data_IF_407167421891
#
_entry.id   IF_407167421891
#
_cell.length_a   1.000
_cell.length_b   1.000
_cell.length_c   1.000
_cell.angle_alpha   90.00
_cell.angle_beta   90.00
_cell.angle_gamma   90.00
#
_symmetry.space_group_name_H-M   'P 1'
#
loop_
_entity.id
_entity.type
_entity.pdbx_description
1 polymer ?
2 non-polymer ?
3 water ?
#
# COMPACT_ATOMS: atom_id res chain seq x y z
N UNK A 9 17.48 -13.61 -15.03
CA UNK A 9 16.74 -13.45 -13.75
C UNK A 9 15.31 -14.03 -13.80
N UNK A 10 14.65 -13.90 -14.96
CA UNK A 10 13.30 -14.46 -15.16
C UNK A 10 13.19 -16.00 -15.26
N UNK A 11 13.75 -16.68 -14.26
CA UNK A 11 13.28 -18.01 -13.89
C UNK A 11 12.08 -17.77 -12.96
N UNK A 12 11.47 -16.59 -13.12
CA UNK A 12 10.32 -16.10 -12.36
C UNK A 12 9.08 -16.97 -12.56
N UNK A 13 8.16 -16.92 -11.60
CA UNK A 13 6.96 -17.73 -11.61
C UNK A 13 5.76 -16.90 -12.09
N UNK A 14 5.15 -17.33 -13.19
CA UNK A 14 3.97 -16.65 -13.76
C UNK A 14 2.74 -16.63 -12.83
N UNK A 15 2.52 -17.74 -12.12
CA UNK A 15 1.42 -17.86 -11.14
C UNK A 15 1.53 -16.96 -9.92
N UNK A 16 2.68 -16.32 -9.75
CA UNK A 16 2.90 -15.40 -8.63
C UNK A 16 2.87 -13.92 -9.04
N UNK A 17 2.17 -13.62 -10.14
CA UNK A 17 1.97 -12.25 -10.64
C UNK A 17 0.47 -11.90 -10.58
N UNK A 18 0.11 -11.04 -9.63
CA UNK A 18 -1.29 -10.76 -9.29
C UNK A 18 -2.06 -9.81 -10.23
N UNK A 19 -1.39 -8.79 -10.76
CA UNK A 19 -2.05 -7.73 -11.54
C UNK A 19 -1.74 -7.82 -13.04
N UNK A 20 -2.44 -7.00 -13.83
CA UNK A 20 -2.14 -6.85 -15.26
C UNK A 20 -1.69 -5.42 -15.63
N UNK A 21 -1.19 -4.68 -14.65
CA UNK A 21 -0.63 -3.35 -14.89
C UNK A 21 0.65 -3.41 -15.72
N UNK A 22 0.81 -2.42 -16.58
CA UNK A 22 1.91 -2.38 -17.54
C UNK A 22 2.68 -1.08 -17.58
N UNK A 23 3.96 -1.21 -17.92
CA UNK A 23 4.89 -0.10 -18.12
C UNK A 23 5.89 -0.57 -19.20
N UNK A 24 6.81 0.29 -19.61
CA UNK A 24 7.74 -0.07 -20.68
C UNK A 24 8.57 -1.28 -20.28
N UNK A 25 9.00 -2.05 -21.29
CA UNK A 25 9.88 -3.19 -21.08
C UNK A 25 11.22 -2.70 -20.55
N UNK A 26 11.67 -1.55 -21.04
CA UNK A 26 12.86 -0.89 -20.49
C UNK A 26 12.79 -0.74 -18.96
N UNK A 27 11.66 -0.25 -18.46
CA UNK A 27 11.46 -0.03 -17.03
C UNK A 27 11.41 -1.35 -16.26
N UNK A 28 10.70 -2.33 -16.83
CA UNK A 28 10.65 -3.67 -16.26
C UNK A 28 12.05 -4.30 -16.12
N UNK A 29 12.85 -4.25 -17.19
CA UNK A 29 14.23 -4.75 -17.16
C UNK A 29 15.07 -4.05 -16.07
N UNK A 30 14.95 -2.72 -16.01
CA UNK A 30 15.62 -1.89 -15.00
C UNK A 30 15.19 -2.25 -13.56
N UNK A 31 13.89 -2.41 -13.34
CA UNK A 31 13.35 -2.76 -12.02
C UNK A 31 13.84 -4.13 -11.55
N UNK A 32 13.77 -5.11 -12.45
CA UNK A 32 14.24 -6.48 -12.17
C UNK A 32 15.72 -6.50 -11.74
N UNK A 33 16.55 -5.69 -12.40
CA UNK A 33 17.98 -5.61 -12.09
C UNK A 33 18.26 -4.86 -10.78
N UNK A 34 17.39 -3.93 -10.42
CA UNK A 34 17.60 -3.02 -9.29
C UNK A 34 17.01 -3.46 -7.94
N UNK A 35 16.09 -4.42 -7.97
CA UNK A 35 15.39 -4.90 -6.76
C UNK A 35 15.91 -6.27 -6.31
N UNK A 36 15.96 -6.47 -4.99
CA UNK A 36 16.34 -7.77 -4.42
C UNK A 36 15.42 -8.10 -3.24
N UNK A 37 15.62 -9.28 -2.65
CA UNK A 37 14.90 -9.67 -1.44
C UNK A 37 15.22 -8.84 -0.18
N UNK A 38 16.24 -7.98 -0.26
CA UNK A 38 16.60 -7.10 0.88
C UNK A 38 16.25 -5.62 0.67
N UNK A 39 15.67 -5.27 -0.48
CA UNK A 39 15.26 -3.90 -0.75
C UNK A 39 14.33 -3.36 0.35
N UNK A 40 14.58 -2.11 0.76
CA UNK A 40 13.81 -1.43 1.80
C UNK A 40 12.81 -0.52 1.12
N UNK A 41 11.89 0.07 1.90
CA UNK A 41 10.92 1.05 1.36
C UNK A 41 11.62 2.24 0.67
N UNK A 42 12.66 2.76 1.32
CA UNK A 42 13.45 3.86 0.76
C UNK A 42 14.07 3.47 -0.59
N UNK A 43 14.63 2.26 -0.67
CA UNK A 43 15.18 1.71 -1.92
C UNK A 43 14.11 1.66 -3.04
N UNK A 44 12.91 1.19 -2.69
CA UNK A 44 11.82 1.02 -3.66
C UNK A 44 11.31 2.36 -4.16
N UNK A 45 11.23 3.36 -3.27
CA UNK A 45 10.86 4.71 -3.62
C UNK A 45 11.86 5.31 -4.61
N UNK A 46 13.16 5.18 -4.32
CA UNK A 46 14.19 5.55 -5.29
C UNK A 46 14.03 4.82 -6.63
N UNK A 47 13.91 3.48 -6.60
CA UNK A 47 13.81 2.71 -7.84
C UNK A 47 12.62 3.19 -8.68
N UNK A 48 11.45 3.33 -8.04
CA UNK A 48 10.27 3.89 -8.70
C UNK A 48 10.53 5.24 -9.35
N UNK A 49 11.30 6.10 -8.68
CA UNK A 49 11.59 7.46 -9.16
C UNK A 49 12.43 7.48 -10.45
N UNK A 50 13.12 6.37 -10.74
CA UNK A 50 13.98 6.26 -11.94
C UNK A 50 13.22 5.83 -13.21
N UNK A 51 11.94 5.51 -13.10
CA UNK A 51 11.14 5.09 -14.26
C UNK A 51 11.17 6.11 -15.41
N UNK A 52 11.49 5.65 -16.61
CA UNK A 52 11.46 6.50 -17.83
C UNK A 52 10.08 7.13 -18.09
N UNK A 53 9.04 6.51 -17.53
CA UNK A 53 7.67 7.03 -17.58
C UNK A 53 7.52 8.48 -17.05
N UNK A 54 8.40 8.90 -16.14
CA UNK A 54 8.39 10.27 -15.58
C UNK A 54 9.05 11.33 -16.47
N UNK A 55 9.62 10.92 -17.59
CA UNK A 55 10.28 11.87 -18.50
C UNK A 55 9.32 12.93 -19.07
N UNK A 56 8.01 12.66 -19.04
CA UNK A 56 7.01 13.67 -19.44
C UNK A 56 6.79 14.78 -18.38
N UNK A 57 7.25 14.57 -17.15
CA UNK A 57 7.13 15.57 -16.07
C UNK A 57 8.14 16.69 -16.33
N UNK A 58 7.69 17.96 -16.26
CA UNK A 58 8.58 19.10 -16.47
C UNK A 58 9.77 19.16 -15.51
N UNK A 59 10.93 19.53 -16.03
CA UNK A 59 12.10 19.80 -15.21
C UNK A 59 12.71 21.11 -15.72
N UNK A 60 12.49 22.17 -14.96
CA UNK A 60 12.84 23.53 -15.38
C UNK A 60 14.19 23.93 -14.78
N UNK A 61 14.83 24.92 -15.40
CA UNK A 61 16.07 25.50 -14.83
C UNK A 61 15.73 26.17 -13.49
N UNK A 62 16.53 25.90 -12.47
CA UNK A 62 16.26 26.36 -11.10
C UNK A 62 15.55 25.38 -10.18
N UNK A 63 14.88 24.37 -10.75
CA UNK A 63 14.11 23.38 -9.96
C UNK A 63 14.96 22.58 -8.98
N UNK A 64 16.13 22.13 -9.42
CA UNK A 64 17.04 21.36 -8.56
C UNK A 64 17.43 22.15 -7.31
N UNK A 65 17.83 23.41 -7.51
CA UNK A 65 18.15 24.31 -6.38
C UNK A 65 16.99 24.51 -5.40
N UNK A 66 15.78 24.69 -5.94
CA UNK A 66 14.55 24.76 -5.13
C UNK A 66 14.25 23.48 -4.36
N UNK A 67 14.46 22.33 -5.01
CA UNK A 67 14.26 20.99 -4.40
C UNK A 67 15.26 20.69 -3.27
N UNK A 68 16.52 21.10 -3.44
CA UNK A 68 17.54 21.01 -2.39
C UNK A 68 17.07 21.77 -1.14
N UNK A 69 16.54 22.98 -1.31
CA UNK A 69 16.01 23.74 -0.16
C UNK A 69 14.83 23.02 0.50
N UNK A 70 13.87 22.59 -0.32
CA UNK A 70 12.70 21.81 0.14
C UNK A 70 13.10 20.57 0.96
N UNK A 71 14.15 19.90 0.50
CA UNK A 71 14.61 18.63 1.08
C UNK A 71 15.00 18.74 2.56
N UNK A 72 15.30 19.95 3.04
CA UNK A 72 15.62 20.17 4.46
C UNK A 72 14.51 19.63 5.38
N UNK A 73 13.27 19.71 4.92
CA UNK A 73 12.13 19.33 5.76
C UNK A 73 11.62 17.90 5.52
N UNK A 74 12.34 17.13 4.72
CA UNK A 74 11.93 15.77 4.34
C UNK A 74 12.83 14.72 5.00
N UNK A 75 12.25 13.57 5.44
CA UNK A 75 13.02 12.60 6.24
C UNK A 75 14.06 11.75 5.47
N UNK A 76 13.81 11.43 4.19
CA UNK A 76 14.71 10.54 3.44
C UNK A 76 15.56 11.28 2.40
N UNK A 77 16.87 11.05 2.43
CA UNK A 77 17.78 11.70 1.48
C UNK A 77 18.04 10.89 0.21
N UNK A 78 18.08 11.60 -0.92
CA UNK A 78 18.43 11.01 -2.23
C UNK A 78 19.77 10.28 -2.11
N UNK A 79 19.90 9.10 -2.76
CA UNK A 79 21.14 8.30 -2.72
C UNK A 79 22.43 9.13 -2.94
N UNK A 80 23.46 8.81 -2.16
CA UNK A 80 24.68 9.63 -2.02
C UNK A 80 25.46 9.90 -3.30
N UNK A 81 25.90 8.85 -3.99
CA UNK A 81 26.80 9.00 -5.14
C UNK A 81 26.04 8.86 -6.45
N UNK A 82 24.93 9.58 -6.54
CA UNK A 82 24.01 9.50 -7.65
C UNK A 82 23.69 10.93 -8.08
N UNK A 83 23.73 11.19 -9.39
CA UNK A 83 23.44 12.53 -9.91
C UNK A 83 22.03 13.00 -9.58
N UNK A 84 21.94 14.24 -9.06
CA UNK A 84 20.68 14.92 -8.75
C UNK A 84 20.14 15.74 -9.93
N UNK A 85 20.71 15.54 -11.12
CA UNK A 85 20.40 16.36 -12.29
C UNK A 85 19.25 15.91 -13.19
N UNK A 86 18.58 14.82 -12.80
CA UNK A 86 17.49 14.24 -13.60
C UNK A 86 16.14 14.42 -12.92
N UNK A 87 15.07 14.03 -13.62
CA UNK A 87 13.71 14.11 -13.08
C UNK A 87 13.47 13.19 -11.84
N UNK A 88 14.25 12.11 -11.73
CA UNK A 88 14.19 11.23 -10.54
C UNK A 88 14.37 11.98 -9.21
N UNK A 89 15.26 12.98 -9.19
CA UNK A 89 15.46 13.85 -8.02
C UNK A 89 14.13 14.54 -7.64
N UNK A 90 13.45 15.10 -8.64
CA UNK A 90 12.13 15.70 -8.42
C UNK A 90 11.07 14.69 -7.92
N UNK A 91 11.05 13.50 -8.51
CA UNK A 91 10.02 12.49 -8.16
C UNK A 91 10.22 11.97 -6.73
N UNK A 92 11.45 11.63 -6.38
CA UNK A 92 11.81 11.18 -5.04
C UNK A 92 11.39 12.16 -3.94
N UNK A 93 11.66 13.45 -4.15
CA UNK A 93 11.38 14.50 -3.15
C UNK A 93 9.91 14.96 -3.12
N UNK A 94 9.30 15.19 -4.28
CA UNK A 94 7.88 15.61 -4.31
C UNK A 94 6.92 14.56 -3.75
N UNK A 95 7.20 13.28 -4.01
CA UNK A 95 6.43 12.20 -3.40
C UNK A 95 6.52 12.21 -1.86
N UNK A 96 7.68 12.53 -1.31
CA UNK A 96 7.80 12.70 0.15
C UNK A 96 7.05 13.95 0.68
N UNK A 97 7.10 15.05 -0.06
CA UNK A 97 6.35 16.25 0.32
C UNK A 97 4.85 15.93 0.33
N UNK A 98 4.44 15.06 -0.61
CA UNK A 98 3.07 14.56 -0.69
C UNK A 98 2.70 13.76 0.57
N UNK A 99 3.50 12.78 0.95
CA UNK A 99 3.30 12.00 2.20
C UNK A 99 3.29 12.90 3.46
N UNK A 100 4.18 13.88 3.49
CA UNK A 100 4.32 14.81 4.62
C UNK A 100 3.24 15.89 4.64
N UNK A 101 2.51 16.03 3.53
CA UNK A 101 1.47 17.05 3.35
C UNK A 101 2.03 18.48 3.48
N UNK A 102 3.22 18.69 2.94
CA UNK A 102 3.81 20.02 2.85
C UNK A 102 3.03 20.85 1.82
N UNK A 103 2.81 22.13 2.13
CA UNK A 103 2.32 23.08 1.14
C UNK A 103 3.41 23.30 0.10
N UNK A 104 3.07 23.18 -1.19
CA UNK A 104 4.06 23.30 -2.26
C UNK A 104 3.87 24.54 -3.12
N UNK A 105 4.96 25.04 -3.75
CA UNK A 105 4.81 26.04 -4.81
C UNK A 105 3.81 25.54 -5.86
N UNK A 106 3.01 26.44 -6.43
CA UNK A 106 1.97 26.04 -7.39
C UNK A 106 2.57 25.20 -8.54
N UNK A 107 3.74 25.59 -9.03
CA UNK A 107 4.40 24.85 -10.12
C UNK A 107 4.77 23.41 -9.73
N UNK A 108 5.24 23.20 -8.49
CA UNK A 108 5.52 21.85 -7.97
C UNK A 108 4.22 21.07 -7.70
N UNK A 109 3.15 21.77 -7.31
CA UNK A 109 1.81 21.13 -7.23
C UNK A 109 1.36 20.56 -8.58
N UNK A 110 1.61 21.33 -9.65
CA UNK A 110 1.29 20.89 -11.02
C UNK A 110 2.07 19.61 -11.40
N UNK A 111 3.38 19.61 -11.11
CA UNK A 111 4.28 18.48 -11.41
C UNK A 111 3.89 17.24 -10.60
N UNK A 112 3.44 17.45 -9.36
CA UNK A 112 3.01 16.37 -8.48
C UNK A 112 1.77 15.67 -9.04
N UNK A 113 0.82 16.44 -9.57
CA UNK A 113 -0.33 15.83 -10.23
C UNK A 113 0.10 14.95 -11.41
N UNK A 114 1.04 15.44 -12.22
CA UNK A 114 1.61 14.66 -13.33
C UNK A 114 2.32 13.38 -12.87
N UNK A 115 3.04 13.46 -11.76
CA UNK A 115 3.70 12.29 -11.15
C UNK A 115 2.67 11.25 -10.68
N UNK A 116 1.70 11.71 -9.90
CA UNK A 116 0.65 10.82 -9.36
C UNK A 116 -0.17 10.09 -10.42
N UNK A 117 -0.26 10.67 -11.62
CA UNK A 117 -0.95 10.03 -12.73
C UNK A 117 -0.28 8.71 -13.15
N UNK A 118 1.00 8.55 -12.84
CA UNK A 118 1.75 7.38 -13.31
C UNK A 118 2.12 6.37 -12.22
N UNK A 119 1.84 6.70 -10.96
CA UNK A 119 2.31 5.87 -9.81
C UNK A 119 1.66 4.51 -9.56
N UNK A 120 0.35 4.39 -9.79
CA UNK A 120 -0.37 3.15 -9.53
C UNK A 120 0.16 1.99 -10.40
N UNK A 121 0.23 2.16 -11.74
CA UNK A 121 0.82 1.07 -12.51
C UNK A 121 2.25 0.73 -12.06
N UNK A 122 3.06 1.74 -11.74
CA UNK A 122 4.46 1.51 -11.36
C UNK A 122 4.64 0.72 -10.05
N UNK A 123 3.90 1.11 -9.01
CA UNK A 123 4.01 0.41 -7.72
C UNK A 123 3.47 -1.02 -7.81
N UNK A 124 2.44 -1.23 -8.64
CA UNK A 124 1.93 -2.57 -8.84
C UNK A 124 2.94 -3.49 -9.55
N UNK A 125 3.72 -2.92 -10.46
CA UNK A 125 4.79 -3.67 -11.12
C UNK A 125 5.89 -4.04 -10.11
N UNK A 126 6.22 -3.13 -9.18
CA UNK A 126 7.19 -3.45 -8.13
C UNK A 126 6.72 -4.64 -7.29
N UNK A 127 5.45 -4.59 -6.83
CA UNK A 127 4.84 -5.72 -6.10
C UNK A 127 4.95 -7.04 -6.89
N UNK A 128 4.61 -7.00 -8.18
CA UNK A 128 4.57 -8.18 -9.06
C UNK A 128 5.95 -8.80 -9.31
N UNK A 129 6.96 -7.96 -9.48
CA UNK A 129 8.36 -8.40 -9.61
C UNK A 129 8.84 -9.12 -8.34
N UNK A 130 8.64 -8.51 -7.19
CA UNK A 130 9.04 -9.12 -5.91
C UNK A 130 8.29 -10.43 -5.62
N UNK A 131 6.97 -10.44 -5.87
CA UNK A 131 6.15 -11.63 -5.60
C UNK A 131 6.45 -12.78 -6.57
N UNK A 132 6.81 -12.45 -7.82
CA UNK A 132 7.21 -13.45 -8.82
C UNK A 132 8.50 -14.18 -8.43
N UNK A 133 9.30 -13.52 -7.59
CA UNK A 133 10.53 -14.09 -7.04
C UNK A 133 10.30 -14.88 -5.74
N UNK A 134 9.07 -14.82 -5.22
CA UNK A 134 8.76 -15.42 -3.92
C UNK A 134 9.30 -14.63 -2.74
N UNK A 135 9.57 -13.33 -2.95
CA UNK A 135 10.13 -12.46 -1.92
C UNK A 135 9.03 -11.82 -1.07
N UNK A 136 9.10 -12.02 0.24
CA UNK A 136 8.10 -11.48 1.17
C UNK A 136 8.12 -9.95 1.28
N UNK A 137 9.23 -9.31 0.90
CA UNK A 137 9.28 -7.84 0.85
C UNK A 137 8.38 -7.21 -0.23
N UNK A 138 7.68 -8.04 -1.00
CA UNK A 138 6.54 -7.54 -1.79
C UNK A 138 5.57 -6.74 -0.89
N UNK A 139 5.45 -7.13 0.39
CA UNK A 139 4.59 -6.45 1.37
C UNK A 139 5.07 -5.03 1.70
N UNK A 140 6.37 -4.79 1.56
CA UNK A 140 6.94 -3.44 1.71
C UNK A 140 6.46 -2.51 0.61
N UNK A 141 6.43 -3.01 -0.62
CA UNK A 141 5.90 -2.25 -1.75
C UNK A 141 4.39 -1.97 -1.59
N UNK A 142 3.66 -2.92 -0.97
CA UNK A 142 2.22 -2.73 -0.64
C UNK A 142 1.98 -1.56 0.34
N UNK A 143 2.87 -1.45 1.32
CA UNK A 143 2.88 -0.36 2.30
C UNK A 143 2.99 0.98 1.56
N UNK A 144 3.98 1.08 0.67
CA UNK A 144 4.21 2.24 -0.20
C UNK A 144 3.00 2.53 -1.11
N UNK A 145 2.39 1.49 -1.68
CA UNK A 145 1.15 1.64 -2.47
C UNK A 145 0.03 2.35 -1.69
N UNK A 146 -0.20 1.94 -0.43
CA UNK A 146 -1.18 2.60 0.46
C UNK A 146 -0.89 4.10 0.67
N UNK A 147 0.37 4.44 0.90
CA UNK A 147 0.81 5.82 1.13
C UNK A 147 0.57 6.69 -0.10
N UNK A 148 0.77 6.11 -1.27
CA UNK A 148 0.55 6.80 -2.55
C UNK A 148 -0.92 7.15 -2.80
N UNK A 149 -1.84 6.38 -2.25
CA UNK A 149 -3.27 6.67 -2.41
C UNK A 149 -3.80 7.69 -1.38
N UNK A 150 -3.40 7.54 -0.11
CA UNK A 150 -3.92 8.41 0.95
C UNK A 150 -3.10 9.67 1.24
N UNK A 151 -1.86 9.71 0.74
CA UNK A 151 -0.97 10.85 0.97
C UNK A 151 -0.62 11.05 2.44
N UNK A 152 -0.19 9.96 3.10
CA UNK A 152 0.16 9.95 4.55
C UNK A 152 1.34 8.98 4.78
N UNK A 153 2.33 9.39 5.59
CA UNK A 153 3.45 8.51 5.97
C UNK A 153 2.92 7.34 6.82
N UNK A 154 3.47 6.15 6.54
CA UNK A 154 3.24 4.97 7.38
C UNK A 154 3.66 5.12 8.86
N UNK A 155 4.48 6.12 9.17
CA UNK A 155 4.83 6.44 10.58
C UNK A 155 3.95 7.55 11.20
N UNK A 156 3.09 8.17 10.42
CA UNK A 156 2.24 9.24 10.94
C UNK A 156 0.90 8.64 11.43
N UNK A 157 0.11 9.47 12.10
CA UNK A 157 -1.17 9.07 12.69
C UNK A 157 -2.13 8.61 11.59
N UNK A 158 -2.59 7.34 11.63
CA UNK A 158 -3.49 6.85 10.58
C UNK A 158 -4.85 7.58 10.50
N UNK A 159 -5.28 8.19 11.61
CA UNK A 159 -6.48 9.03 11.59
C UNK A 159 -6.39 10.23 10.63
N UNK A 160 -5.17 10.63 10.26
CA UNK A 160 -4.96 11.71 9.26
C UNK A 160 -5.66 11.43 7.91
N UNK A 161 -5.90 10.15 7.61
CA UNK A 161 -6.64 9.75 6.41
C UNK A 161 -8.03 10.35 6.31
N UNK A 162 -8.67 10.54 7.47
CA UNK A 162 -10.03 11.04 7.51
C UNK A 162 -10.00 12.54 7.17
N UNK A 163 -10.87 12.98 6.23
CA UNK A 163 -10.92 14.38 5.81
C UNK A 163 -11.06 15.33 6.99
N UNK A 164 -10.27 16.41 6.96
CA UNK A 164 -10.35 17.51 7.93
C UNK A 164 -9.88 17.17 9.36
N UNK A 165 -9.23 16.01 9.54
CA UNK A 165 -8.66 15.68 10.84
C UNK A 165 -7.33 16.42 11.07
N UNK A 166 -7.44 17.66 11.55
CA UNK A 166 -6.29 18.51 11.80
C UNK A 166 -5.61 18.18 13.14
N UNK A 167 -4.48 18.84 13.44
CA UNK A 167 -3.72 18.55 14.65
C UNK A 167 -4.52 18.74 15.94
N UNK A 168 -5.41 19.73 15.96
CA UNK A 168 -6.27 19.95 17.13
C UNK A 168 -7.19 18.75 17.39
N UNK A 169 -7.84 18.27 16.33
CA UNK A 169 -8.71 17.11 16.43
C UNK A 169 -7.95 15.82 16.79
N UNK A 170 -6.79 15.60 16.18
CA UNK A 170 -5.94 14.46 16.54
C UNK A 170 -5.59 14.42 18.05
N UNK A 171 -5.30 15.58 18.63
CA UNK A 171 -4.95 15.64 20.05
C UNK A 171 -6.16 15.39 20.96
N UNK A 172 -7.35 15.82 20.52
CA UNK A 172 -8.59 15.53 21.24
C UNK A 172 -8.90 14.02 21.25
N UNK A 173 -8.60 13.36 20.13
CA UNK A 173 -8.69 11.90 20.02
C UNK A 173 -7.73 11.19 20.98
N UNK A 174 -6.48 11.63 21.03
CA UNK A 174 -5.49 11.09 21.96
C UNK A 174 -5.95 11.20 23.43
N UNK A 175 -6.51 12.35 23.79
CA UNK A 175 -7.03 12.62 25.13
C UNK A 175 -8.10 11.63 25.61
N UNK A 176 -8.85 11.06 24.67
CA UNK A 176 -9.83 10.01 25.00
C UNK A 176 -9.46 8.64 24.43
N UNK A 177 -8.18 8.44 24.12
CA UNK A 177 -7.67 7.12 23.67
C UNK A 177 -8.38 6.55 22.44
N UNK A 178 -8.75 7.45 21.54
CA UNK A 178 -9.32 7.10 20.24
C UNK A 178 -8.17 7.05 19.22
N UNK A 179 -8.01 5.89 18.58
CA UNK A 179 -6.82 5.60 17.75
C UNK A 179 -7.14 5.10 16.34
N UNK A 180 -8.27 4.40 16.18
CA UNK A 180 -8.63 3.80 14.89
C UNK A 180 -9.88 4.45 14.26
N UNK A 181 -10.07 4.25 12.96
CA UNK A 181 -11.30 4.66 12.28
C UNK A 181 -12.54 4.02 12.94
N UNK A 182 -12.38 2.78 13.42
CA UNK A 182 -13.45 2.05 14.08
C UNK A 182 -13.81 2.64 15.46
N UNK A 183 -12.84 3.27 16.12
CA UNK A 183 -13.06 4.01 17.38
C UNK A 183 -13.91 5.26 17.12
N UNK A 184 -13.68 5.90 15.98
CA UNK A 184 -14.46 7.08 15.57
C UNK A 184 -15.93 6.72 15.31
N UNK A 185 -16.16 5.67 14.54
CA UNK A 185 -17.54 5.27 14.23
C UNK A 185 -18.28 4.61 15.41
N UNK A 186 -17.56 4.27 16.46
CA UNK A 186 -18.15 3.73 17.69
C UNK A 186 -18.59 4.80 18.69
N UNK A 187 -18.10 6.04 18.50
CA UNK A 187 -18.38 7.14 19.42
C UNK A 187 -19.86 7.51 19.53
N UNK A 188 -20.30 7.84 20.75
CA UNK A 188 -21.65 8.32 21.00
C UNK A 188 -21.82 9.73 20.46
N UNK A 189 -23.04 10.08 20.06
CA UNK A 189 -23.36 11.39 19.45
C UNK A 189 -22.73 12.62 20.10
N UNK A 190 -22.91 12.76 21.41
CA UNK A 190 -22.42 13.93 22.15
C UNK A 190 -20.88 14.00 22.25
N UNK A 191 -20.23 12.85 22.39
CA UNK A 191 -18.75 12.79 22.41
C UNK A 191 -18.17 12.93 21.00
N UNK A 192 -18.91 12.45 20.01
CA UNK A 192 -18.54 12.58 18.61
C UNK A 192 -18.57 14.05 18.19
N UNK A 193 -19.65 14.76 18.55
CA UNK A 193 -19.81 16.17 18.18
C UNK A 193 -18.92 17.09 19.01
N UNK A 194 -18.47 16.60 20.17
CA UNK A 194 -17.50 17.29 20.99
C UNK A 194 -16.16 17.43 20.24
N UNK A 195 -15.64 16.31 19.74
CA UNK A 195 -14.34 16.28 19.07
C UNK A 195 -14.40 16.83 17.63
N UNK A 196 -15.46 16.50 16.90
CA UNK A 196 -15.60 16.91 15.50
C UNK A 196 -16.15 18.34 15.39
N UNK A 197 -15.30 19.31 15.67
CA UNK A 197 -15.63 20.72 15.55
C UNK A 197 -15.45 21.16 14.10
N UNK A 198 -16.39 20.73 13.26
CA UNK A 198 -16.29 20.92 11.82
C UNK A 198 -17.59 21.47 11.25
N UNK A 199 -17.47 22.11 10.09
CA UNK A 199 -18.62 22.66 9.36
C UNK A 199 -19.46 21.54 8.74
N UNK A 200 -20.65 21.90 8.26
CA UNK A 200 -21.57 20.94 7.65
C UNK A 200 -20.94 20.21 6.45
N UNK A 201 -20.41 20.98 5.50
CA UNK A 201 -19.69 20.41 4.34
C UNK A 201 -18.58 19.45 4.77
N UNK A 202 -17.81 19.84 5.78
CA UNK A 202 -16.71 19.02 6.32
C UNK A 202 -17.20 17.72 6.95
N UNK A 203 -18.28 17.80 7.72
CA UNK A 203 -18.88 16.63 8.38
C UNK A 203 -19.40 15.58 7.40
N UNK A 204 -19.95 16.04 6.27
CA UNK A 204 -20.42 15.13 5.22
C UNK A 204 -19.26 14.36 4.57
N UNK A 205 -18.12 15.03 4.42
CA UNK A 205 -16.93 14.40 3.86
C UNK A 205 -16.29 13.39 4.83
N UNK A 206 -16.32 13.68 6.13
CA UNK A 206 -15.96 12.69 7.16
C UNK A 206 -16.89 11.47 7.06
N UNK A 207 -18.20 11.73 6.95
CA UNK A 207 -19.22 10.69 6.88
C UNK A 207 -19.05 9.81 5.66
N UNK A 208 -18.74 10.42 4.52
CA UNK A 208 -18.50 9.68 3.27
C UNK A 208 -17.31 8.72 3.41
N UNK A 209 -16.22 9.21 4.02
CA UNK A 209 -15.04 8.40 4.25
C UNK A 209 -15.29 7.21 5.18
N UNK A 210 -15.88 7.50 6.34
CA UNK A 210 -16.04 6.50 7.40
C UNK A 210 -17.01 5.37 7.00
N UNK A 211 -18.00 5.70 6.17
CA UNK A 211 -18.96 4.72 5.69
C UNK A 211 -18.38 3.78 4.64
N UNK A 212 -17.40 4.26 3.88
CA UNK A 212 -16.74 3.51 2.82
C UNK A 212 -15.50 2.75 3.28
N UNK A 213 -14.93 3.16 4.42
CA UNK A 213 -13.70 2.55 4.95
C UNK A 213 -13.96 1.08 5.29
N UNK A 214 -13.13 0.16 4.76
CA UNK A 214 -13.50 -1.25 4.83
C UNK A 214 -13.28 -1.92 6.20
N UNK A 215 -14.17 -2.85 6.52
CA UNK A 215 -14.01 -3.68 7.73
C UNK A 215 -14.27 -5.13 7.36
N UNK A 216 -13.20 -5.89 7.15
CA UNK A 216 -13.30 -7.25 6.64
C UNK A 216 -12.98 -8.33 7.67
N UNK A 217 -13.57 -9.51 7.47
CA UNK A 217 -13.29 -10.66 8.33
C UNK A 217 -12.66 -11.79 7.52
N UNK A 218 -11.49 -12.23 7.97
CA UNK A 218 -10.68 -13.23 7.27
C UNK A 218 -10.81 -14.63 7.88
N UNK A 219 -11.15 -15.62 7.05
CA UNK A 219 -11.11 -17.04 7.42
C UNK A 219 -10.47 -17.88 6.31
N UNK A 220 -10.17 -19.14 6.62
CA UNK A 220 -9.54 -20.06 5.69
C UNK A 220 -9.94 -21.50 6.00
N UNK A 221 -9.75 -22.39 5.02
CA UNK A 221 -9.78 -23.83 5.27
C UNK A 221 -8.67 -24.54 4.51
N UNK A 222 -7.93 -25.39 5.21
CA UNK A 222 -6.87 -26.19 4.61
C UNK A 222 -7.23 -27.66 4.76
N UNK A 223 -7.44 -28.32 3.62
CA UNK A 223 -7.87 -29.71 3.61
C UNK A 223 -6.76 -30.65 4.03
N UNK A 224 -7.07 -31.53 4.98
CA UNK A 224 -6.14 -32.52 5.52
C UNK A 224 -4.85 -31.93 6.11
N UNK A 225 -5.03 -31.10 7.14
CA UNK A 225 -3.91 -30.53 7.89
C UNK A 225 -3.15 -31.63 8.63
N UNK A 226 -1.83 -31.46 8.75
CA UNK A 226 -0.94 -32.42 9.42
C UNK A 226 -0.84 -33.78 8.71
N UNK A 227 -1.22 -33.80 7.44
CA UNK A 227 -1.11 -34.99 6.58
C UNK A 227 -0.63 -34.58 5.19
N UNK A 228 0.14 -33.48 5.15
CA UNK A 228 0.64 -32.90 3.91
C UNK A 228 1.93 -33.58 3.45
N UNK A 229 2.11 -33.68 2.13
CA UNK A 229 3.29 -34.30 1.53
C UNK A 229 4.18 -33.23 0.86
N UNK A 230 5.46 -33.24 1.21
CA UNK A 230 6.44 -32.26 0.74
C UNK A 230 6.56 -32.20 -0.78
N UNK A 231 6.50 -30.99 -1.33
CA UNK A 231 6.69 -30.79 -2.76
C UNK A 231 5.42 -30.67 -3.57
N UNK A 232 4.38 -31.40 -3.15
CA UNK A 232 3.10 -31.46 -3.87
C UNK A 232 2.37 -30.12 -3.84
N UNK A 233 1.72 -29.77 -4.96
CA UNK A 233 0.88 -28.58 -5.00
C UNK A 233 -0.36 -28.75 -4.12
N UNK A 234 -0.55 -27.78 -3.22
CA UNK A 234 -1.60 -27.84 -2.21
C UNK A 234 -2.58 -26.68 -2.40
N UNK A 235 -3.87 -26.96 -2.26
CA UNK A 235 -4.89 -25.92 -2.33
C UNK A 235 -5.27 -25.40 -0.94
N UNK A 236 -5.59 -24.11 -0.87
CA UNK A 236 -6.11 -23.48 0.34
C UNK A 236 -7.23 -22.50 -0.02
N UNK A 237 -8.32 -22.52 0.75
CA UNK A 237 -9.46 -21.64 0.48
C UNK A 237 -9.46 -20.48 1.47
N UNK A 238 -9.60 -19.26 0.96
CA UNK A 238 -9.65 -18.05 1.77
C UNK A 238 -11.01 -17.35 1.59
N UNK A 239 -11.72 -17.12 2.69
CA UNK A 239 -13.01 -16.43 2.67
C UNK A 239 -12.95 -15.05 3.34
N UNK A 240 -13.57 -14.06 2.70
CA UNK A 240 -13.63 -12.70 3.24
C UNK A 240 -15.05 -12.15 3.26
N UNK A 241 -15.51 -11.76 4.44
CA UNK A 241 -16.88 -11.26 4.62
C UNK A 241 -16.92 -9.79 5.06
N UNK A 242 -17.93 -9.08 4.58
CA UNK A 242 -18.22 -7.71 4.98
C UNK A 242 -19.59 -7.67 5.65
N UNK A 243 -19.84 -6.64 6.46
CA UNK A 243 -21.10 -6.51 7.19
C UNK A 243 -22.31 -6.41 6.25
N UNK A 244 -22.20 -5.57 5.22
CA UNK A 244 -23.21 -5.45 4.17
C UNK A 244 -22.49 -5.37 2.83
N UNK A 245 -23.22 -5.60 1.73
CA UNK A 245 -22.67 -5.43 0.38
C UNK A 245 -22.41 -3.94 0.10
N UNK A 246 -21.18 -3.59 -0.32
CA UNK A 246 -20.88 -2.23 -0.72
C UNK A 246 -21.63 -1.82 -2.00
N UNK A 247 -22.22 -0.63 -1.99
CA UNK A 247 -22.96 -0.08 -3.13
C UNK A 247 -22.05 0.31 -4.28
N UNK A 248 -20.79 0.63 -3.94
CA UNK A 248 -19.73 0.90 -4.91
C UNK A 248 -18.37 0.76 -4.23
N UNK A 249 -17.33 0.49 -5.01
CA UNK A 249 -15.97 0.36 -4.47
C UNK A 249 -15.07 1.54 -4.88
N UNK A 250 -15.68 2.73 -5.02
CA UNK A 250 -14.96 3.97 -5.29
C UNK A 250 -14.28 4.52 -4.03
N UNK A 251 -12.96 4.68 -4.10
CA UNK A 251 -12.15 5.06 -2.93
C UNK A 251 -12.32 6.56 -2.59
N UNK A 252 -12.48 6.85 -1.30
CA UNK A 252 -12.43 8.22 -0.81
C UNK A 252 -10.98 8.58 -0.49
N UNK A 253 -10.43 9.55 -1.22
CA UNK A 253 -9.12 10.13 -0.87
C UNK A 253 -9.02 11.61 -1.21
N UNK A 254 -8.87 12.46 -0.19
CA UNK A 254 -8.64 13.89 -0.39
C UNK A 254 -7.51 14.18 -1.38
N UNK A 255 -6.40 13.46 -1.20
CA UNK A 255 -5.11 13.82 -1.79
C UNK A 255 -4.80 13.22 -3.16
N UNK A 256 -5.33 12.03 -3.45
CA UNK A 256 -5.08 11.40 -4.74
C UNK A 256 -6.13 11.89 -5.75
N UNK A 257 -5.70 12.67 -6.77
CA UNK A 257 -6.65 13.42 -7.61
C UNK A 257 -7.36 12.65 -8.74
N UNK A 258 -7.24 11.33 -8.78
CA UNK A 258 -7.85 10.51 -9.83
C UNK A 258 -8.78 9.43 -9.25
N UNK A 259 -9.72 8.95 -10.07
CA UNK A 259 -10.59 7.85 -9.66
C UNK A 259 -9.80 6.60 -9.32
N UNK A 260 -10.16 5.94 -8.23
CA UNK A 260 -9.51 4.73 -7.76
C UNK A 260 -10.57 3.75 -7.25
N UNK A 261 -10.44 2.49 -7.65
CA UNK A 261 -11.27 1.39 -7.18
C UNK A 261 -10.54 0.61 -6.09
N UNK A 262 -11.26 0.29 -5.02
CA UNK A 262 -10.72 -0.48 -3.90
C UNK A 262 -10.31 -1.90 -4.33
N UNK A 263 -9.07 -2.26 -4.05
CA UNK A 263 -8.57 -3.59 -4.35
C UNK A 263 -7.76 -4.13 -3.16
N UNK A 264 -7.57 -5.46 -3.14
CA UNK A 264 -6.86 -6.16 -2.06
C UNK A 264 -5.89 -7.19 -2.60
N UNK A 265 -4.74 -7.38 -1.94
CA UNK A 265 -3.86 -8.52 -2.19
C UNK A 265 -4.08 -9.57 -1.10
N UNK A 266 -4.23 -10.82 -1.53
CA UNK A 266 -4.32 -11.97 -0.63
C UNK A 266 -2.98 -12.67 -0.72
N UNK A 267 -2.32 -12.82 0.42
CA UNK A 267 -0.92 -13.29 0.47
C UNK A 267 -0.74 -14.45 1.45
N UNK A 268 -0.10 -15.52 0.98
CA UNK A 268 0.34 -16.62 1.83
C UNK A 268 1.87 -16.66 1.87
N UNK A 269 2.42 -16.86 3.07
CA UNK A 269 3.87 -16.86 3.25
C UNK A 269 4.32 -17.32 4.62
N UNK A 270 5.63 -17.39 4.83
CA UNK A 270 6.24 -17.83 6.10
C UNK A 270 7.27 -16.79 6.54
N UNK A 271 6.98 -16.09 7.64
CA UNK A 271 7.78 -14.92 8.07
C UNK A 271 9.25 -15.26 8.39
N UNK A 272 9.46 -16.39 9.06
CA UNK A 272 10.81 -16.80 9.47
C UNK A 272 11.73 -17.17 8.29
N UNK A 273 11.13 -17.46 7.14
CA UNK A 273 11.90 -17.78 5.93
C UNK A 273 11.85 -16.65 4.88
N UNK A 274 11.15 -15.58 5.21
CA UNK A 274 10.99 -14.42 4.33
C UNK A 274 10.46 -14.79 2.93
N UNK A 275 9.60 -15.80 2.89
CA UNK A 275 9.13 -16.37 1.64
C UNK A 275 7.64 -16.15 1.40
N UNK A 276 7.29 -15.78 0.18
CA UNK A 276 5.92 -15.63 -0.28
C UNK A 276 5.56 -16.85 -1.13
N UNK A 277 4.52 -17.58 -0.71
CA UNK A 277 4.12 -18.84 -1.38
C UNK A 277 3.05 -18.66 -2.47
N UNK A 278 2.21 -17.64 -2.31
CA UNK A 278 1.10 -17.39 -3.23
C UNK A 278 0.50 -16.01 -3.01
N UNK A 279 -0.08 -15.46 -4.08
CA UNK A 279 -0.67 -14.11 -4.07
C UNK A 279 -1.84 -14.02 -5.07
N UNK A 280 -2.84 -13.22 -4.75
CA UNK A 280 -4.00 -13.00 -5.62
C UNK A 280 -4.60 -11.61 -5.39
N UNK A 281 -4.88 -10.90 -6.49
CA UNK A 281 -5.49 -9.57 -6.40
C UNK A 281 -7.00 -9.70 -6.60
N UNK A 282 -7.78 -9.19 -5.66
CA UNK A 282 -9.23 -9.41 -5.62
C UNK A 282 -9.99 -8.11 -5.33
N UNK A 283 -11.26 -8.08 -5.74
CA UNK A 283 -12.19 -7.02 -5.32
C UNK A 283 -13.24 -7.65 -4.40
N UNK A 284 -13.46 -7.04 -3.25
CA UNK A 284 -14.41 -7.55 -2.27
C UNK A 284 -15.72 -6.80 -2.42
N UNK A 285 -16.42 -7.08 -3.52
CA UNK A 285 -17.63 -6.33 -3.91
C UNK A 285 -18.93 -6.89 -3.33
N UNK A 286 -18.84 -8.03 -2.67
CA UNK A 286 -20.01 -8.73 -2.11
C UNK A 286 -19.96 -8.78 -0.59
N UNK A 287 -21.08 -9.18 0.01
CA UNK A 287 -21.17 -9.40 1.45
C UNK A 287 -20.23 -10.53 1.89
N UNK A 288 -20.11 -11.55 1.04
CA UNK A 288 -19.20 -12.67 1.27
C UNK A 288 -18.59 -13.16 -0.03
N UNK A 289 -17.36 -13.68 0.06
CA UNK A 289 -16.66 -14.24 -1.09
C UNK A 289 -15.50 -15.13 -0.64
N UNK A 290 -15.20 -16.15 -1.44
CA UNK A 290 -14.03 -16.98 -1.18
C UNK A 290 -13.18 -17.23 -2.41
N UNK A 291 -11.90 -17.52 -2.17
CA UNK A 291 -10.90 -17.64 -3.22
C UNK A 291 -10.02 -18.86 -2.95
N UNK A 292 -9.56 -19.50 -4.02
CA UNK A 292 -8.68 -20.64 -3.91
C UNK A 292 -7.24 -20.25 -4.29
N UNK A 293 -6.31 -20.49 -3.38
CA UNK A 293 -4.88 -20.32 -3.65
C UNK A 293 -4.21 -21.68 -3.77
N UNK A 294 -3.10 -21.73 -4.49
CA UNK A 294 -2.33 -22.95 -4.63
C UNK A 294 -0.84 -22.67 -4.37
N UNK A 295 -0.21 -23.53 -3.56
CA UNK A 295 1.22 -23.41 -3.25
C UNK A 295 1.93 -24.76 -3.25
N UNK A 296 3.26 -24.72 -3.39
CA UNK A 296 4.09 -25.91 -3.24
C UNK A 296 4.29 -26.18 -1.75
N UNK A 297 4.04 -27.42 -1.33
CA UNK A 297 4.21 -27.81 0.08
C UNK A 297 5.69 -27.78 0.47
N UNK A 298 6.02 -27.06 1.56
CA UNK A 298 7.41 -26.99 2.05
C UNK A 298 7.95 -28.32 2.62
N UNK A 299 9.19 -28.29 3.11
CA UNK A 299 9.89 -29.48 3.60
C UNK A 299 9.26 -30.09 4.87
N UNK A 300 9.68 -31.32 5.20
CA UNK A 300 9.21 -32.03 6.38
C UNK A 300 9.51 -31.26 7.67
N UNK A 301 8.54 -31.26 8.59
CA UNK A 301 8.67 -30.54 9.85
C UNK A 301 7.52 -29.57 10.11
N UNK A 302 7.67 -28.78 11.17
CA UNK A 302 6.68 -27.78 11.56
C UNK A 302 6.95 -26.42 10.91
N UNK A 303 5.92 -25.85 10.29
CA UNK A 303 6.02 -24.51 9.70
C UNK A 303 4.92 -23.58 10.20
N UNK A 304 5.30 -22.35 10.54
CA UNK A 304 4.34 -21.33 10.94
C UNK A 304 4.02 -20.42 9.76
N UNK A 305 2.80 -20.52 9.25
CA UNK A 305 2.36 -19.77 8.06
C UNK A 305 1.42 -18.62 8.37
N UNK A 306 1.46 -17.58 7.55
CA UNK A 306 0.58 -16.43 7.71
C UNK A 306 -0.17 -16.11 6.41
N UNK A 307 -1.47 -15.81 6.56
CA UNK A 307 -2.25 -15.22 5.49
C UNK A 307 -2.47 -13.72 5.80
N UNK A 308 -2.16 -12.86 4.82
CA UNK A 308 -2.42 -11.42 4.94
C UNK A 308 -3.46 -10.99 3.91
N UNK A 309 -4.37 -10.12 4.33
CA UNK A 309 -5.34 -9.50 3.41
C UNK A 309 -5.08 -7.99 3.44
N UNK A 310 -4.49 -7.48 2.35
CA UNK A 310 -3.91 -6.12 2.33
C UNK A 310 -4.62 -5.25 1.29
N UNK A 311 -5.15 -4.10 1.75
CA UNK A 311 -5.86 -3.16 0.89
C UNK A 311 -4.89 -2.24 0.17
N UNK A 312 -5.14 -1.96 -1.11
CA UNK A 312 -4.26 -1.07 -1.86
C UNK A 312 -4.57 0.44 -1.70
N UNK A 313 -5.62 0.78 -0.94
CA UNK A 313 -6.22 2.12 -1.03
C UNK A 313 -6.42 2.85 0.30
N UNK A 314 -6.27 2.13 1.41
CA UNK A 314 -6.40 2.71 2.75
C UNK A 314 -5.27 2.20 3.64
N UNK A 315 -5.02 2.90 4.76
CA UNK A 315 -4.10 2.41 5.80
C UNK A 315 -4.87 1.87 7.01
N UNK A 316 -4.28 0.88 7.67
CA UNK A 316 -4.76 0.31 8.94
C UNK A 316 -6.04 -0.56 8.86
N UNK A 317 -6.45 -0.92 7.64
CA UNK A 317 -7.62 -1.80 7.45
C UNK A 317 -7.28 -3.26 7.12
N UNK A 318 -5.99 -3.59 7.15
CA UNK A 318 -5.52 -4.93 6.76
C UNK A 318 -5.79 -5.94 7.88
N UNK A 319 -5.92 -7.20 7.49
CA UNK A 319 -6.17 -8.31 8.42
C UNK A 319 -5.18 -9.44 8.16
N UNK A 320 -4.81 -10.14 9.23
CA UNK A 320 -3.87 -11.26 9.12
C UNK A 320 -4.24 -12.45 10.02
N UNK A 321 -3.82 -13.64 9.59
CA UNK A 321 -4.14 -14.88 10.28
C UNK A 321 -2.91 -15.78 10.25
N UNK A 322 -2.52 -16.30 11.41
CA UNK A 322 -1.41 -17.24 11.48
C UNK A 322 -1.86 -18.63 11.90
N UNK A 323 -1.24 -19.65 11.32
CA UNK A 323 -1.57 -21.05 11.59
C UNK A 323 -0.38 -21.98 11.38
N UNK A 324 -0.44 -23.14 12.02
CA UNK A 324 0.66 -24.11 11.95
C UNK A 324 0.30 -25.29 11.06
N UNK A 325 1.28 -25.73 10.27
CA UNK A 325 1.17 -26.97 9.49
C UNK A 325 2.30 -27.93 9.85
N UNK A 326 2.04 -29.22 9.69
CA UNK A 326 3.07 -30.24 9.87
C UNK A 326 3.16 -31.12 8.63
N UNK A 327 4.31 -31.05 7.96
CA UNK A 327 4.55 -31.82 6.75
C UNK A 327 5.23 -33.13 7.11
N UNK A 328 4.60 -34.25 6.75
CA UNK A 328 5.11 -35.59 7.08
C UNK A 328 6.26 -36.01 6.17
#
# INVERSE_FOLDING_TARGET
>A
GAMEATEIISTLSNGLIASHYGVSFFTIQSFVSSLSNTSTLKNMLYVLSTAVEFESVPLRKGDRALLVKLSKRLPLRFPEHTSSGSVSFKVFLLLQAYFSRLELPVDFQNDLKDILEKVVPLINVVVDILSANGYLNATTAMDLAQMLIQGVWDVDNPLRQIPHFNNKILEKCKEINVETVYDIMALEDEERDEILTLTDSQLAQVAAFVNNYPNVELTYSLNNSDSLISGVKQKITIQLTRDVEPENLQVTSEKYPFDKLESWWLVLGEVSKKELYAIKKVTLNKETQQYELEFDTPTSGKHNLTIWCVCDSYLDADKELSFEINVK
#
